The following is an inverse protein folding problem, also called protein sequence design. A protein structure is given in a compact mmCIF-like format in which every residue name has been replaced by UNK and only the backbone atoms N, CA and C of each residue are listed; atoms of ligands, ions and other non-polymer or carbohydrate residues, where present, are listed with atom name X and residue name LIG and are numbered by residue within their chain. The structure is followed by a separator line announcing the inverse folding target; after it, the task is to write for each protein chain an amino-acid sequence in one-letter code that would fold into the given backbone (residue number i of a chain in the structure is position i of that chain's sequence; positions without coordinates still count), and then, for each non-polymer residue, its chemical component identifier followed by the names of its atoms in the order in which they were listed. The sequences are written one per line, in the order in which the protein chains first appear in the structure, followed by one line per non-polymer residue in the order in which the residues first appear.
data_IF_062211209839
#
_entry.id   IF_062211209839
#
_cell.length_a   1.000
_cell.length_b   1.000
_cell.length_c   1.000
_cell.angle_alpha   90.00
_cell.angle_beta   90.00
_cell.angle_gamma   90.00
#
_symmetry.space_group_name_H-M   'P 1'
#
loop_
_entity.id
_entity.type
_entity.pdbx_description
1 polymer ?
#
# COMPACT_ATOMS: atom_id res chain seq x y z
N UNK A 1 9.54 25.88 -47.22
CA UNK A 1 10.64 25.58 -47.50
C UNK A 1 11.42 26.00 -46.68
N UNK A 2 12.30 25.56 -46.09
CA UNK A 2 13.60 25.87 -45.11
C UNK A 2 14.64 25.13 -46.00
N UNK A 3 15.59 25.72 -45.87
CA UNK A 3 16.61 25.72 -47.23
C UNK A 3 17.64 24.67 -46.28
N UNK A 4 18.10 23.55 -46.37
CA UNK A 4 19.13 22.64 -46.24
C UNK A 4 20.38 23.02 -46.16
N UNK A 5 20.40 23.42 -45.01
CA UNK A 5 22.75 23.89 -44.60
C UNK A 5 23.20 22.48 -45.46
N UNK A 6 24.49 22.91 -46.10
CA UNK A 6 25.25 22.13 -46.53
C UNK A 6 26.09 21.86 -45.18
N UNK A 7 26.13 20.73 -45.03
CA UNK A 7 27.22 19.98 -44.31
C UNK A 7 28.53 19.81 -45.04
N UNK A 8 29.72 20.27 -44.62
CA UNK A 8 30.83 20.67 -45.22
C UNK A 8 31.91 19.66 -44.75
N UNK A 9 32.34 18.29 -45.39
CA UNK A 9 33.07 17.48 -44.88
C UNK A 9 34.47 18.11 -44.99
N UNK A 10 35.23 18.18 -43.91
CA UNK A 10 36.44 18.22 -43.55
C UNK A 10 37.38 16.96 -43.47
N UNK A 11 38.30 16.96 -44.97
CA UNK A 11 38.90 15.81 -45.09
C UNK A 11 40.26 16.15 -44.52
N UNK A 12 40.87 15.37 -43.45
CA UNK A 12 41.33 15.46 -42.28
C UNK A 12 42.64 15.50 -43.05
N UNK A 13 43.73 15.98 -43.89
CA UNK A 13 45.11 16.19 -43.97
C UNK A 13 46.11 15.29 -43.22
N UNK A 14 46.76 14.43 -43.90
CA UNK A 14 47.87 13.81 -43.43
C UNK A 14 48.79 14.56 -42.82
N UNK A 15 48.66 14.74 -41.30
CA UNK A 15 49.81 15.73 -40.54
C UNK A 15 51.12 14.41 -39.89
N UNK A 16 51.71 14.03 -41.15
CA UNK A 16 52.78 13.60 -41.00
C UNK A 16 54.10 14.13 -40.20
N UNK A 17 53.76 13.39 -38.70
CA UNK A 17 54.42 13.81 -37.42
C UNK A 17 55.63 12.77 -37.67
N UNK A 18 56.70 13.15 -37.78
CA UNK A 18 58.34 12.83 -37.22
C UNK A 18 58.22 12.35 -35.96
N UNK A 19 57.94 10.82 -35.36
CA UNK A 19 58.63 10.47 -34.04
C UNK A 19 59.98 10.72 -33.98
N UNK A 20 60.16 11.12 -32.68
CA UNK A 20 61.48 11.35 -32.19
C UNK A 20 61.59 9.64 -31.77
N UNK A 21 62.89 8.50 -32.01
CA UNK A 21 63.14 7.86 -31.27
C UNK A 21 63.15 7.69 -29.59
N UNK A 22 62.68 6.60 -28.50
CA UNK A 22 62.48 7.14 -27.43
C UNK A 22 61.49 7.09 -26.76
N UNK A 23 60.25 7.60 -26.60
CA UNK A 23 59.11 7.47 -26.07
C UNK A 23 58.72 6.25 -26.26
N UNK A 24 58.64 5.75 -24.69
CA UNK A 24 57.66 4.74 -24.16
C UNK A 24 56.32 4.79 -24.73
N UNK A 25 55.36 3.56 -25.50
CA UNK A 25 54.48 3.82 -25.59
C UNK A 25 53.26 3.80 -24.42
N UNK A 26 52.24 5.01 -24.14
CA UNK A 26 50.99 4.93 -23.54
C UNK A 26 49.90 3.73 -23.84
N UNK A 27 50.47 2.85 -22.13
CA UNK A 27 49.50 1.50 -22.33
C UNK A 27 48.00 2.00 -22.59
N UNK A 28 47.32 1.15 -23.49
CA UNK A 28 45.87 1.41 -23.91
C UNK A 28 45.11 0.98 -22.63
N UNK A 29 44.70 2.07 -22.48
CA UNK A 29 43.25 1.73 -21.50
C UNK A 29 42.47 0.64 -21.88
N UNK A 30 42.16 -0.52 -21.74
CA UNK A 30 40.89 -1.13 -22.16
C UNK A 30 39.62 -0.55 -22.69
N UNK A 31 38.73 -0.04 -23.51
CA UNK A 31 37.43 0.59 -23.61
C UNK A 31 36.44 -0.05 -22.13
N UNK A 32 36.43 0.82 -21.19
CA UNK A 32 35.53 0.87 -20.02
C UNK A 32 34.40 0.17 -20.48
N UNK A 33 34.04 -0.73 -20.52
CA UNK A 33 32.17 -1.33 -20.64
C UNK A 33 31.23 -0.41 -20.31
N UNK A 34 30.04 0.18 -21.03
CA UNK A 34 29.82 1.11 -20.67
C UNK A 34 28.60 0.61 -19.17
N UNK A 35 28.60 0.55 -18.00
CA UNK A 35 28.36 0.36 -16.90
C UNK A 35 26.81 0.42 -17.11
N UNK A 36 26.00 -0.48 -17.61
CA UNK A 36 24.18 -0.43 -17.87
C UNK A 36 24.15 0.65 -16.04
N UNK A 37 23.19 1.32 -16.52
CA UNK A 37 22.78 1.72 -14.87
C UNK A 37 21.75 0.65 -14.37
N UNK A 38 22.78 -0.10 -12.85
CA UNK A 38 21.32 -0.94 -12.21
C UNK A 38 20.46 0.14 -11.98
N UNK A 39 19.40 -0.93 -12.86
CA UNK A 39 17.98 -0.31 -12.13
C UNK A 39 17.62 -0.92 -11.02
N UNK A 40 17.49 0.02 -10.15
CA UNK A 40 17.64 -0.52 -8.57
C UNK A 40 15.95 -1.64 -8.72
N UNK A 41 16.49 -2.70 -7.95
CA UNK A 41 16.13 -3.86 -7.40
C UNK A 41 15.02 -3.41 -6.72
N UNK A 42 13.82 -3.66 -7.44
CA UNK A 42 12.46 -3.42 -6.74
C UNK A 42 12.28 -4.49 -6.00
N UNK A 43 12.06 -4.32 -4.67
CA UNK A 43 12.20 -5.44 -3.44
C UNK A 43 10.26 -5.80 -3.71
N UNK A 44 10.22 -6.82 -3.96
CA UNK A 44 8.80 -7.44 -4.59
C UNK A 44 8.18 -8.01 -3.30
N UNK A 45 7.04 -8.12 -2.76
CA UNK A 45 6.24 -8.82 -1.88
C UNK A 45 6.47 -10.08 -2.43
N UNK A 46 6.51 -11.46 -1.17
CA UNK A 46 5.86 -12.75 -1.85
C UNK A 46 4.51 -12.93 -2.40
N UNK A 47 4.48 -13.66 -3.57
CA UNK A 47 2.68 -14.01 -3.99
C UNK A 47 2.35 -14.79 -3.47
N UNK A 48 1.14 -14.94 -2.57
CA UNK A 48 0.30 -15.99 -2.43
C UNK A 48 0.06 -17.15 -3.36
N UNK A 49 -0.39 -18.35 -2.97
CA UNK A 49 -0.77 -19.47 -3.77
C UNK A 49 -2.24 -18.95 -4.11
N UNK A 50 -2.43 -18.95 -5.30
CA UNK A 50 -4.15 -18.58 -5.68
C UNK A 50 -4.63 -17.54 -5.65
N UNK A 51 -3.31 -15.88 -5.22
CA UNK A 51 -3.72 -14.91 -5.00
C UNK A 51 -4.22 -14.01 -6.63
N UNK A 52 -3.79 -14.84 -7.71
CA UNK A 52 -4.00 -14.51 -8.80
C UNK A 52 -5.47 -13.87 -9.14
N UNK A 53 -6.43 -13.64 -8.47
CA UNK A 53 -7.68 -13.59 -8.81
C UNK A 53 -7.93 -12.28 -8.43
N UNK A 54 -8.28 -11.18 -8.98
CA UNK A 54 -8.40 -9.05 -8.01
C UNK A 54 -9.84 -9.53 -6.99
N UNK A 55 -9.22 -9.50 -5.95
CA UNK A 55 -10.24 -9.13 -4.71
C UNK A 55 -9.95 -7.95 -3.75
N UNK A 56 -10.48 -7.00 -3.83
CA UNK A 56 -10.26 -5.05 -3.25
C UNK A 56 -11.67 -4.77 -2.54
N UNK A 57 -11.03 -4.35 -1.12
CA UNK A 57 -12.25 -3.68 -0.91
C UNK A 57 -12.48 -2.92 0.03
N UNK A 58 -13.30 -1.94 0.11
CA UNK A 58 -13.25 -0.45 0.41
C UNK A 58 -13.51 -0.46 2.17
N UNK A 59 -12.85 -0.84 3.33
CA UNK A 59 -13.23 -1.07 4.43
C UNK A 59 -13.37 0.61 5.54
N UNK A 60 -14.07 0.72 6.12
CA UNK A 60 -14.16 1.74 7.25
C UNK A 60 -14.50 1.05 9.05
N UNK A 61 -13.27 1.27 9.75
CA UNK A 61 -13.03 0.86 11.09
C UNK A 61 -12.98 2.24 11.89
N UNK A 62 -13.88 1.84 13.03
CA UNK A 62 -13.85 2.78 14.25
C UNK A 62 -12.59 2.71 14.94
N UNK A 63 -11.94 3.83 15.31
CA UNK A 63 -10.44 3.87 16.05
C UNK A 63 -10.80 3.07 17.60
N UNK A 64 -12.00 3.51 18.12
CA UNK A 64 -12.37 3.07 19.10
C UNK A 64 -13.98 1.94 18.76
N UNK A 65 -14.09 0.85 19.14
CA UNK A 65 -15.50 0.79 18.29
C UNK A 65 -16.51 0.40 19.79
N UNK A 66 -16.03 0.98 21.15
CA UNK A 66 -16.96 1.20 22.14
C UNK A 66 -17.53 2.92 22.29
N UNK A 67 -16.86 3.53 22.04
CA UNK A 67 -17.02 4.73 21.57
C UNK A 67 -17.72 5.56 20.26
N UNK A 68 -18.45 4.34 19.68
CA UNK A 68 -19.08 4.58 18.35
C UNK A 68 -20.11 5.79 18.45
N UNK A 69 -20.19 6.61 18.98
CA UNK A 69 -20.64 7.93 19.11
C UNK A 69 -19.81 9.23 18.80
N UNK A 70 -18.42 9.15 19.51
CA UNK A 70 -17.99 10.39 19.29
C UNK A 70 -16.07 9.76 18.65
N UNK A 71 -15.64 8.06 18.33
CA UNK A 71 -14.75 8.02 17.35
C UNK A 71 -14.57 8.59 16.53
N UNK A 72 -13.55 8.58 15.71
CA UNK A 72 -12.80 8.99 14.04
C UNK A 72 -13.11 7.75 13.25
N UNK A 73 -13.48 7.40 12.39
CA UNK A 73 -13.03 6.47 11.48
C UNK A 73 -11.82 6.52 10.50
N UNK A 74 -11.58 5.32 10.32
CA UNK A 74 -10.15 4.86 9.41
C UNK A 74 -10.73 4.37 7.92
N UNK A 75 -10.46 5.37 7.22
CA UNK A 75 -10.97 4.37 5.77
C UNK A 75 -9.85 3.63 4.76
N UNK A 76 -10.05 2.41 4.33
CA UNK A 76 -8.88 1.45 3.91
C UNK A 76 -9.27 1.07 3.00
N UNK A 77 -8.28 0.96 1.70
CA UNK A 77 -8.17 -0.02 0.79
C UNK A 77 -7.86 -0.93 0.98
N UNK A 78 -7.93 -2.18 0.44
CA UNK A 78 -8.24 -3.68 1.45
C UNK A 78 -7.55 -4.32 -0.36
N UNK A 79 -5.92 -4.58 -0.62
CA UNK A 79 -5.54 -5.60 -1.49
C UNK A 79 -5.67 -6.48 -1.19
N UNK A 80 -6.61 -7.76 -1.55
CA UNK A 80 -6.46 -9.13 -1.15
C UNK A 80 -6.13 -10.16 -2.23
N UNK A 81 -4.98 -9.39 -2.85
CA UNK A 81 -4.66 -9.95 -4.36
C UNK A 81 -2.72 -10.28 -4.56
N UNK A 82 -2.30 -10.90 -5.24
CA UNK A 82 -0.95 -10.62 -5.90
C UNK A 82 -0.55 -9.34 -6.82
N UNK A 83 -2.17 -8.93 -7.11
CA UNK A 83 -1.85 -7.92 -8.18
C UNK A 83 -1.21 -6.37 -7.13
N UNK A 84 -0.32 -5.40 -7.92
CA UNK A 84 -0.04 -3.62 -7.57
C UNK A 84 -1.11 -3.05 -8.38
N UNK A 85 -2.04 -2.26 -7.35
CA UNK A 85 -3.22 -1.37 -7.79
C UNK A 85 -2.81 -0.04 -7.50
N UNK A 86 -2.97 0.47 -8.84
CA UNK A 86 -2.50 2.08 -8.97
C UNK A 86 -4.31 2.41 -8.59
N UNK A 87 -4.50 2.88 -7.69
CA UNK A 87 -5.82 3.99 -7.57
C UNK A 87 -6.28 5.20 -7.53
N UNK A 88 -7.58 5.38 -7.76
CA UNK A 88 -8.26 6.74 -6.72
C UNK A 88 -9.25 6.58 -5.88
N UNK A 89 -9.42 7.04 -4.84
CA UNK A 89 -10.68 7.44 -4.13
C UNK A 89 -11.26 8.71 -3.74
N UNK A 90 -12.31 8.61 -4.91
CA UNK A 90 -13.29 9.90 -4.51
C UNK A 90 -14.25 9.93 -3.98
N UNK A 91 -14.72 11.13 -3.84
CA UNK A 91 -16.16 11.65 -3.28
C UNK A 91 -17.24 11.82 -4.11
N UNK A 92 -18.43 12.27 -4.19
CA UNK A 92 -18.96 13.00 -5.15
C UNK A 92 -19.87 14.34 -4.17
N UNK A 93 -19.27 15.49 -4.99
CA UNK A 93 -20.04 16.48 -4.64
C UNK A 93 -20.85 17.03 -5.91
N UNK A 94 -22.37 16.70 -5.81
CA UNK A 94 -23.02 17.11 -6.66
C UNK A 94 -22.92 16.37 -8.06
N UNK A 95 -22.71 16.68 -9.29
CA UNK A 95 -22.35 15.74 -10.51
C UNK A 95 -20.97 15.96 -10.16
N UNK A 96 -20.06 16.57 -9.52
CA UNK A 96 -18.23 16.66 -9.56
C UNK A 96 -17.93 15.45 -8.74
N UNK A 97 -16.84 15.36 -9.36
CA UNK A 97 -15.94 13.72 -7.95
C UNK A 97 -14.95 14.73 -7.88
N UNK A 98 -14.54 14.40 -6.12
CA UNK A 98 -13.33 14.90 -5.55
C UNK A 98 -12.45 14.23 -5.37
N UNK A 99 -11.38 14.21 -5.55
CA UNK A 99 -10.35 13.39 -5.21
C UNK A 99 -9.63 13.30 -3.73
N UNK A 100 -9.78 12.67 -3.11
CA UNK A 100 -9.50 12.30 -1.58
C UNK A 100 -8.46 11.45 -1.22
N UNK A 101 -8.03 10.19 -2.01
CA UNK A 101 -6.58 9.71 -1.66
C UNK A 101 -6.64 9.40 -3.49
N UNK A 102 -5.00 9.15 -3.79
CA UNK A 102 -4.65 8.74 -4.93
C UNK A 102 -3.26 8.23 -4.97
N UNK A 103 -2.59 6.46 -5.30
CA UNK A 103 -1.57 6.11 -5.55
C UNK A 103 -1.50 4.78 -5.84
N UNK A 104 -0.45 3.99 -4.86
CA UNK A 104 0.12 2.30 -5.27
C UNK A 104 -0.31 1.66 -3.86
N UNK A 105 -1.28 0.72 -3.91
CA UNK A 105 -1.56 -0.47 -2.86
C UNK A 105 -0.85 -1.44 -3.35
N UNK A 106 -0.01 -2.15 -2.59
CA UNK A 106 1.06 -3.39 -2.53
C UNK A 106 0.50 -4.89 -2.46
N UNK A 107 0.58 -5.77 -3.20
CA UNK A 107 0.18 -6.86 -3.15
C UNK A 107 -0.15 -7.65 -1.54
N UNK A 108 -1.49 -7.80 -1.40
CA UNK A 108 -1.97 -8.61 0.07
C UNK A 108 -1.32 -7.64 1.25
N UNK A 109 -2.03 -6.23 1.16
CA UNK A 109 -1.27 -5.41 2.41
C UNK A 109 -3.13 -4.25 2.12
N UNK A 110 -2.98 -3.70 3.32
CA UNK A 110 -4.09 -2.27 3.17
C UNK A 110 -3.53 -1.38 3.72
N UNK A 111 -3.88 -0.41 2.72
CA UNK A 111 -3.31 0.91 2.82
C UNK A 111 -4.84 1.97 3.50
N UNK A 112 -4.42 2.59 4.51
CA UNK A 112 -4.95 3.97 5.32
C UNK A 112 -5.11 5.00 4.03
N UNK A 113 -6.32 5.01 3.64
CA UNK A 113 -6.85 6.22 2.48
C UNK A 113 -6.85 7.30 3.40
N UNK A 114 -7.75 7.51 4.78
CA UNK A 114 -7.68 8.67 5.36
C UNK A 114 -8.85 8.51 6.76
N UNK A 115 -8.17 9.50 7.66
CA UNK A 115 -9.06 9.33 8.67
C UNK A 115 -10.30 10.93 8.48
N UNK A 116 -11.49 10.03 9.51
CA UNK A 116 -12.22 11.18 9.35
C UNK A 116 -13.60 10.91 10.74
N UNK A 117 -14.05 12.09 10.84
CA UNK A 117 -15.04 12.56 12.25
C UNK A 117 -16.47 11.94 11.08
N UNK A 118 -17.14 12.06 11.87
CA UNK A 118 -19.00 11.67 11.73
C UNK A 118 -19.21 13.11 10.49
N UNK A 119 -18.73 14.30 11.24
CA UNK A 119 -18.96 15.21 10.68
C UNK A 119 -19.24 15.24 8.99
N UNK A 120 -18.35 14.86 8.80
CA UNK A 120 -17.70 14.92 7.30
C UNK A 120 -18.67 13.14 6.28
N UNK A 121 -19.29 12.77 7.29
CA UNK A 121 -20.02 11.26 6.33
C UNK A 121 -21.31 11.67 5.39
N UNK A 122 -21.47 13.05 5.44
CA UNK A 122 -22.56 13.73 4.23
C UNK A 122 -21.75 13.73 2.75
N UNK A 123 -20.56 13.86 2.75
CA UNK A 123 -19.59 14.05 1.73
C UNK A 123 -18.94 12.75 1.31
N UNK A 124 -19.15 11.27 2.24
CA UNK A 124 -18.90 10.00 1.92
C UNK A 124 -20.03 9.27 1.38
N UNK A 125 -21.57 10.08 1.12
CA UNK A 125 -22.33 8.98 1.16
C UNK A 125 -22.87 8.09 -0.41
N UNK A 126 -21.65 9.03 -1.33
CA UNK A 126 -21.03 9.00 -2.55
C UNK A 126 -19.46 8.44 -2.83
N UNK A 127 -19.24 7.83 -2.67
CA UNK A 127 -17.52 7.66 -3.32
C UNK A 127 -17.30 6.44 -4.60
N UNK A 128 -16.32 6.61 -5.43
CA UNK A 128 -15.90 6.13 -6.59
C UNK A 128 -14.81 5.27 -6.37
N UNK A 129 -14.05 4.54 -6.47
CA UNK A 129 -12.96 3.69 -6.74
C UNK A 129 -12.99 3.49 -8.05
N UNK A 130 -11.65 3.88 -8.41
CA UNK A 130 -11.07 3.63 -9.76
C UNK A 130 -9.57 2.65 -9.41
N UNK A 131 -9.40 1.26 -10.34
CA UNK A 131 -8.17 0.90 -10.35
C UNK A 131 -7.63 0.27 -11.37
N UNK A 132 -6.32 0.32 -11.40
CA UNK A 132 -5.56 -0.15 -12.65
C UNK A 132 -4.67 -1.77 -12.03
N UNK A 133 -4.92 -2.40 -12.30
CA UNK A 133 -3.92 -3.92 -11.78
C UNK A 133 -2.86 -4.10 -12.31
N UNK A 134 -1.65 -4.17 -12.02
CA UNK A 134 -0.84 -5.07 -12.89
C UNK A 134 0.82 -5.93 -11.76
N UNK A 135 0.91 -6.38 -12.66
CA UNK A 135 2.50 -7.04 -11.74
C UNK A 135 3.73 -6.59 -12.17
N UNK A 136 4.75 -6.46 -11.45
CA UNK A 136 5.73 -5.39 -11.48
C UNK A 136 6.88 -7.16 -11.87
N UNK A 137 7.26 -6.86 -13.30
CA UNK A 137 8.57 -7.55 -13.74
C UNK A 137 8.21 -8.83 -13.78
N UNK A 138 6.94 -9.22 -13.84
CA UNK A 138 6.50 -10.87 -14.22
C UNK A 138 5.42 -10.74 -15.44
N UNK A 139 5.51 -11.99 -16.16
CA UNK A 139 4.25 -12.27 -17.01
C UNK A 139 3.08 -12.29 -16.38
N UNK A 140 1.74 -11.38 -16.62
CA UNK A 140 0.22 -12.22 -16.00
C UNK A 140 -0.36 -11.31 -16.70
N UNK A 141 -1.99 -12.06 -16.76
CA UNK A 141 -2.98 -11.77 -17.17
C UNK A 141 -2.94 -10.27 -16.90
N UNK A 142 -3.71 -9.51 -18.05
CA UNK A 142 -4.33 -8.17 -18.09
C UNK A 142 -5.37 -8.31 -17.35
N UNK A 143 -5.81 -7.59 -16.85
CA UNK A 143 -7.18 -7.20 -15.83
C UNK A 143 -7.82 -6.12 -16.38
N UNK A 144 -8.89 -6.33 -16.67
CA UNK A 144 -9.78 -4.56 -16.79
C UNK A 144 -9.32 -3.56 -15.80
N UNK A 145 -9.28 -2.07 -16.78
CA UNK A 145 -9.61 -1.09 -15.41
C UNK A 145 -10.41 -1.16 -15.03
N UNK A 146 -10.88 -1.00 -13.46
CA UNK A 146 -12.01 -1.19 -12.60
C UNK A 146 -12.35 0.43 -12.43
N UNK A 147 -13.69 0.59 -12.91
CA UNK A 147 -13.88 1.64 -11.47
C UNK A 147 -15.40 1.72 -11.52
N UNK A 148 -15.92 1.72 -9.95
CA UNK A 148 -16.78 1.60 -9.28
C UNK A 148 -17.23 2.46 -8.37
N UNK A 149 -18.91 2.82 -8.03
CA UNK A 149 -19.45 3.88 -7.49
C UNK A 149 -19.81 2.90 -6.31
N UNK A 150 -19.91 3.33 -5.12
CA UNK A 150 -20.36 3.33 -4.29
C UNK A 150 -21.36 4.27 -3.22
N UNK A 151 -22.52 3.57 -2.82
CA UNK A 151 -23.28 4.23 -2.17
C UNK A 151 -23.08 3.90 -0.74
N UNK A 152 -23.16 4.67 0.39
CA UNK A 152 -22.43 4.25 1.45
C UNK A 152 -23.84 4.82 2.44
N UNK A 153 -24.19 3.78 3.11
CA UNK A 153 -24.95 4.26 4.02
C UNK A 153 -24.56 4.82 5.57
N UNK A 154 -24.78 5.70 5.69
CA UNK A 154 -24.14 6.92 6.55
C UNK A 154 -24.68 6.35 8.05
N UNK A 155 -26.02 5.40 7.56
CA UNK A 155 -26.88 5.26 8.80
C UNK A 155 -26.33 3.98 9.60
N UNK A 156 -25.62 3.30 9.05
CA UNK A 156 -24.02 2.40 9.63
C UNK A 156 -23.41 2.85 10.58
N UNK A 157 -22.47 3.81 10.47
CA UNK A 157 -21.83 4.42 11.36
C UNK A 157 -22.35 4.62 12.41
N UNK A 158 -23.72 4.88 13.29
CA UNK A 158 -24.28 4.94 14.35
C UNK A 158 -24.28 3.95 14.82
N UNK A 159 -24.37 2.44 14.43
CA UNK A 159 -24.85 1.27 14.84
C UNK A 159 -23.90 0.08 14.31
N UNK A 160 -23.16 0.12 16.10
CA UNK A 160 -22.75 -1.35 16.42
C UNK A 160 -22.51 -2.41 15.67
N UNK A 161 -23.77 -2.62 15.48
CA UNK A 161 -24.21 -3.97 14.98
C UNK A 161 -23.94 -4.04 13.58
N UNK A 162 -23.95 -2.85 12.85
CA UNK A 162 -23.53 -3.25 11.60
C UNK A 162 -22.10 -3.09 11.13
N UNK A 163 -21.02 -3.11 12.31
CA UNK A 163 -19.34 -3.34 11.96
C UNK A 163 -19.69 -4.64 12.15
N UNK A 164 -18.76 -5.31 11.50
CA UNK A 164 -18.77 -6.96 10.98
C UNK A 164 -16.93 -7.52 11.73
N UNK A 165 -16.62 -8.71 12.42
CA UNK A 165 -15.25 -9.42 12.11
C UNK A 165 -15.37 -9.52 11.07
N UNK A 166 -13.66 -9.41 10.59
CA UNK A 166 -13.12 -9.74 8.82
C UNK A 166 -11.79 -10.26 9.05
N UNK A 167 -11.75 -10.83 8.69
CA UNK A 167 -10.22 -11.70 8.37
C UNK A 167 -8.84 -10.45 8.06
N UNK A 168 -9.21 -8.98 7.73
CA UNK A 168 -8.80 -7.94 7.37
C UNK A 168 -7.99 -7.31 8.53
N UNK A 169 -9.02 -7.14 9.75
CA UNK A 169 -8.84 -5.80 11.05
C UNK A 169 -9.46 -7.29 11.96
N UNK A 170 -8.89 -6.33 12.95
CA UNK A 170 -9.28 -7.13 14.41
C UNK A 170 -10.36 -6.68 15.29
N UNK A 171 -10.04 -5.51 14.96
CA UNK A 171 -11.60 -4.62 15.31
C UNK A 171 -12.76 -4.83 13.99
N UNK A 172 -14.26 -4.45 14.70
CA UNK A 172 -15.10 -4.62 13.21
C UNK A 172 -15.26 -4.05 12.77
N UNK A 173 -15.09 -4.09 11.37
CA UNK A 173 -15.12 -3.47 10.45
C UNK A 173 -16.64 -3.27 9.15
N UNK A 174 -16.66 -2.02 8.59
CA UNK A 174 -17.58 -1.78 7.52
C UNK A 174 -16.95 -2.11 6.52
N UNK A 175 -17.59 -3.36 5.41
CA UNK A 175 -16.84 -3.83 4.48
C UNK A 175 -17.62 -3.30 3.12
N UNK A 176 -17.31 -2.85 2.01
CA UNK A 176 -17.61 -2.46 0.88
C UNK A 176 -16.55 -3.25 -0.20
N UNK A 177 -17.42 -4.28 -1.03
CA UNK A 177 -16.47 -5.26 -2.26
C UNK A 177 -16.54 -3.86 -3.48
N UNK A 178 -15.38 -3.80 -3.59
CA UNK A 178 -14.76 -2.96 -5.11
C UNK A 178 -14.80 -4.02 -6.44
N UNK A 179 -14.00 -5.15 -5.82
CA UNK A 179 -13.78 -6.33 -6.77
C UNK A 179 -14.08 -7.74 -5.79
N UNK A 180 -14.78 -8.56 -6.57
CA UNK A 180 -14.80 -10.10 -5.73
C UNK A 180 -14.63 -10.79 -7.32
N UNK A 181 -13.85 -11.82 -6.95
CA UNK A 181 -13.22 -12.88 -7.85
C UNK A 181 -13.39 -12.24 -9.21
N UNK A 182 -12.26 -11.33 -9.37
CA UNK A 182 -12.05 -10.42 -10.91
C UNK A 182 -13.68 -9.95 -11.21
N UNK A 183 -14.76 -9.52 -10.94
CA UNK A 183 -15.88 -9.35 -10.96
C UNK A 183 -16.02 -8.16 -9.56
N UNK A 184 -15.98 -6.36 -10.72
CA UNK A 184 -16.55 -5.24 -10.23
C UNK A 184 -17.88 -5.59 -9.58
N UNK A 185 -17.74 -4.78 -8.68
CA UNK A 185 -18.95 -4.88 -8.09
C UNK A 185 -20.07 -3.56 -8.45
N UNK A 186 -21.55 -4.17 -9.06
CA UNK A 186 -22.58 -4.03 -9.73
C UNK A 186 -22.64 -2.48 -8.78
N UNK A 187 -22.72 -1.45 -9.68
CA UNK A 187 -23.17 0.13 -9.61
C UNK A 187 -24.90 -0.45 -9.53
N UNK A 188 -25.05 -0.23 -8.16
CA UNK A 188 -26.95 -0.26 -8.54
C UNK A 188 -27.37 0.89 -8.85
N UNK A 189 -27.67 1.10 -9.86
CA UNK A 189 -28.35 2.55 -10.09
C UNK A 189 -29.85 1.91 -10.11
N UNK A 190 -30.62 1.13 -8.98
CA UNK A 190 -32.11 1.22 -9.20
C UNK A 190 -32.86 2.29 -9.30
N UNK A 191 -33.32 2.54 -10.56
CA UNK A 191 -34.20 3.17 -11.01
C UNK A 191 -35.51 3.09 -9.90
N UNK A 192 -36.20 3.85 -9.78
CA UNK A 192 -37.35 4.31 -9.13
C UNK A 192 -38.63 3.32 -9.13
N UNK A 193 -38.33 2.63 -10.45
CA UNK A 193 -39.21 1.70 -11.06
C UNK A 193 -38.74 0.61 -11.09
N UNK A 194 -37.32 0.62 -10.71
CA UNK A 194 -36.88 -1.30 -10.43
C UNK A 194 -36.81 -1.38 -9.46
N UNK A 195 -36.75 -0.48 -8.03
CA UNK A 195 -37.58 -0.90 -6.42
C UNK A 195 -38.37 -1.26 -6.36
N UNK A 196 -39.63 -0.61 -7.43
CA UNK A 196 -41.22 -1.24 -7.18
C UNK A 196 -41.17 -2.52 -7.50
N UNK A 197 -40.28 -3.15 -8.28
CA UNK A 197 -40.75 -4.40 -9.11
C UNK A 197 -39.65 -5.53 -8.39
N UNK A 198 -38.69 -4.98 -7.32
CA UNK A 198 -38.14 -5.63 -6.98
C UNK A 198 -38.65 -6.43 -5.96
N UNK A 199 -39.04 -5.00 -4.99
CA UNK A 199 -40.32 -5.21 -3.71
C UNK A 199 -41.05 -6.23 -3.60
N UNK A 200 -41.68 -6.69 -5.08
CA UNK A 200 -42.50 -7.43 -5.67
C UNK A 200 -42.28 -9.22 -5.25
N UNK A 201 -40.42 -9.40 -5.33
CA UNK A 201 -40.14 -10.61 -5.80
C UNK A 201 -39.11 -10.96 -4.29
N UNK A 202 -38.86 -10.47 -3.56
CA UNK A 202 -38.21 -11.00 -2.47
C UNK A 202 -39.05 -12.39 -1.76
N UNK A 203 -38.06 -13.12 -2.19
CA UNK A 203 -37.85 -14.76 -1.30
C UNK A 203 -36.67 -15.71 -1.40
N UNK A 204 -36.12 -15.40 -0.21
CA UNK A 204 -34.99 -16.72 0.15
C UNK A 204 -34.30 -16.37 -0.73
N UNK A 205 -32.25 -16.37 0.18
CA UNK A 205 -31.46 -17.17 -0.31
C UNK A 205 -30.72 -17.62 1.24
N UNK A 206 -30.08 -18.67 1.09
CA UNK A 206 -29.37 -19.39 2.55
C UNK A 206 -27.61 -18.21 2.39
N UNK A 207 -27.49 -18.83 3.59
CA UNK A 207 -26.05 -17.95 3.83
C UNK A 207 -25.26 -19.03 3.64
N UNK A 208 -23.41 -18.73 3.61
CA UNK A 208 -22.66 -19.32 2.96
C UNK A 208 -21.56 -19.85 4.67
N UNK A 209 -21.48 -20.75 5.15
CA UNK A 209 -20.42 -21.64 5.23
C UNK A 209 -18.89 -21.14 5.81
N UNK A 210 -18.13 -20.55 7.07
CA UNK A 210 -16.76 -20.20 6.97
C UNK A 210 -15.98 -21.21 7.08
N UNK A 211 -14.69 -21.24 6.54
CA UNK A 211 -13.64 -22.76 6.23
C UNK A 211 -12.27 -22.31 7.24
N UNK A 212 -11.98 -22.97 8.03
CA UNK A 212 -10.88 -23.00 9.08
C UNK A 212 -9.53 -21.97 8.72
N UNK A 213 -8.74 -21.20 9.24
CA UNK A 213 -7.39 -20.94 9.08
C UNK A 213 -6.09 -22.13 9.29
N UNK A 214 -4.76 -22.00 8.43
CA UNK A 214 -4.45 -22.73 9.02
C UNK A 214 -3.20 -21.14 8.82
N UNK A 215 -2.00 -21.45 10.40
CA UNK A 215 -1.57 -20.68 10.93
C UNK A 215 -0.03 -21.07 9.88
N UNK A 216 0.75 -19.70 9.69
CA UNK A 216 1.97 -19.99 9.20
C UNK A 216 3.07 -19.82 10.47
N UNK A 217 4.03 -20.66 10.29
CA UNK A 217 5.27 -20.85 11.61
C UNK A 217 6.00 -19.86 10.94
N UNK A 218 6.36 -19.10 11.77
CA UNK A 218 7.48 -17.94 11.36
C UNK A 218 9.74 -18.77 11.64
N UNK A 219 9.89 -18.53 10.71
CA UNK A 219 11.31 -18.68 9.97
C UNK A 219 11.92 -17.20 9.66
N UNK A 220 12.78 -16.81 10.78
CA UNK A 220 13.77 -16.17 10.91
C UNK A 220 14.72 -15.89 9.14
N UNK A 221 14.77 -15.08 8.40
CA UNK A 221 15.34 -14.81 7.14
C UNK A 221 15.25 -13.97 6.46
N UNK A 222 15.57 -12.65 6.63
CA UNK A 222 15.35 -12.07 5.30
C UNK A 222 15.22 -12.13 3.87
N UNK A 223 14.27 -12.84 3.50
CA UNK A 223 13.55 -12.81 1.56
C UNK A 223 13.38 -11.06 1.49
N UNK A 224 14.36 -11.87 0.33
CA UNK A 224 14.19 -10.42 -1.38
C UNK A 224 14.69 -8.71 -0.60
N UNK A 225 15.52 -8.47 0.18
CA UNK A 225 16.09 -7.13 0.34
C UNK A 225 14.75 -6.47 1.31
N UNK A 226 14.24 -7.01 1.79
CA UNK A 226 12.79 -6.24 2.73
C UNK A 226 13.91 -6.45 4.45
N UNK A 227 14.15 -4.94 5.12
CA UNK A 227 14.60 -4.96 6.21
C UNK A 227 13.65 -5.43 7.13
N UNK A 228 13.23 -6.50 7.80
CA UNK A 228 12.53 -6.48 9.04
C UNK A 228 13.52 -5.99 10.43
N UNK A 229 12.07 -5.11 10.88
CA UNK A 229 12.47 -5.04 12.57
C UNK A 229 11.23 -5.49 13.31
N UNK A 230 11.47 -6.40 14.67
CA UNK A 230 10.55 -6.14 15.55
C UNK A 230 10.99 -5.13 16.67
N UNK A 231 9.82 -4.37 16.81
CA UNK A 231 9.55 -3.55 17.55
C UNK A 231 8.88 -3.99 19.45
N UNK A 232 8.76 -5.61 19.38
CA UNK A 232 8.38 -6.22 20.68
C UNK A 232 9.53 -5.69 21.44
N UNK A 233 9.07 -5.02 22.78
CA UNK A 233 10.31 -4.46 23.70
C UNK A 233 10.60 -5.93 24.14
N UNK A 234 9.99 -6.80 24.18
CA UNK A 234 11.10 -8.33 24.74
C UNK A 234 12.24 -8.80 23.82
N UNK A 235 11.88 -8.13 22.30
CA UNK A 235 12.85 -8.33 21.62
C UNK A 235 14.09 -7.68 21.24
N UNK A 236 13.94 -6.10 22.08
CA UNK A 236 14.59 -4.82 22.38
C UNK A 236 15.56 -5.20 23.59
N UNK A 237 14.64 -5.34 24.31
CA UNK A 237 15.78 -5.70 25.68
C UNK A 237 15.38 -7.02 26.37
N UNK A 238 15.88 -7.31 26.72
CA UNK A 238 16.21 -8.53 28.33
C UNK A 238 15.21 -8.41 29.34
N UNK A 239 15.66 -7.24 30.16
CA UNK A 239 15.04 -6.79 31.20
C UNK A 239 14.01 -5.81 31.22
N UNK A 240 12.96 -5.81 31.36
CA UNK A 240 11.88 -4.25 31.22
C UNK A 240 11.43 -4.06 32.42
N UNK A 241 11.99 -4.77 33.76
CA UNK A 241 11.29 -4.22 35.21
C UNK A 241 11.68 -2.77 35.55
N UNK A 242 10.47 -2.13 35.98
CA UNK A 242 10.49 -0.80 36.67
C UNK A 242 10.30 -0.16 35.47
N UNK A 243 10.33 -0.26 34.08
CA UNK A 243 10.23 0.70 33.27
C UNK A 243 8.37 1.34 32.96
N UNK A 244 8.31 2.13 32.88
CA UNK A 244 7.03 2.31 33.04
C UNK A 244 6.33 2.67 31.15
N UNK A 245 5.20 2.38 31.18
CA UNK A 245 4.46 2.48 29.64
C UNK A 245 5.31 3.35 28.57
N UNK A 246 5.29 4.47 29.33
CA UNK A 246 5.41 5.56 28.15
C UNK A 246 7.55 5.54 27.87
N UNK A 247 7.94 4.95 28.92
CA UNK A 247 9.19 4.51 28.64
C UNK A 247 9.75 3.44 27.93
N UNK A 248 8.58 2.69 27.77
CA UNK A 248 9.13 1.53 26.77
C UNK A 248 8.31 2.07 25.41
N UNK A 249 7.41 2.74 25.25
CA UNK A 249 6.77 3.14 23.99
C UNK A 249 7.91 4.13 23.34
N UNK A 250 8.69 5.05 24.19
CA UNK A 250 9.74 5.69 23.61
C UNK A 250 10.98 5.20 23.13
N UNK A 251 11.27 3.94 23.98
CA UNK A 251 12.66 3.12 23.42
C UNK A 251 11.99 2.40 22.07
N UNK A 252 10.86 1.81 22.03
CA UNK A 252 10.62 1.72 20.70
C UNK A 252 10.44 2.49 19.63
N UNK A 253 10.18 3.65 20.27
CA UNK A 253 10.30 4.50 18.78
C UNK A 253 11.76 5.11 18.91
N UNK A 254 12.56 5.04 19.55
CA UNK A 254 13.86 5.67 19.51
C UNK A 254 14.65 4.46 18.45
N UNK A 255 14.24 3.15 18.66
CA UNK A 255 14.74 2.10 17.50
C UNK A 255 14.18 1.80 16.27
N UNK A 256 12.69 2.56 16.17
CA UNK A 256 12.27 2.93 14.61
C UNK A 256 13.08 4.41 14.07
N UNK A 257 13.60 5.24 14.64
CA UNK A 257 13.67 6.17 14.38
C UNK A 257 15.33 6.36 14.05
N UNK A 258 16.37 5.22 15.02
CA UNK A 258 17.45 4.91 14.50
C UNK A 258 17.84 4.14 13.35
N UNK A 259 16.66 3.31 12.76
CA UNK A 259 16.47 2.40 11.50
C UNK A 259 15.85 3.48 10.78
N UNK A 260 14.84 4.33 10.67
CA UNK A 260 14.94 4.95 9.47
C UNK A 260 16.12 6.13 9.06
N UNK A 261 16.94 6.51 10.69
CA UNK A 261 17.87 7.55 9.89
C UNK A 261 19.59 6.70 9.34
N UNK A 262 19.77 5.04 9.78
CA UNK A 262 20.39 4.48 8.98
C UNK A 262 20.11 3.88 7.75
N UNK A 263 19.14 4.20 7.02
CA UNK A 263 18.56 3.62 5.88
C UNK A 263 17.87 5.03 5.09
N UNK A 264 18.08 6.11 5.54
CA UNK A 264 17.38 7.23 4.76
C UNK A 264 17.90 7.53 3.20
N UNK A 265 19.39 7.11 3.44
CA UNK A 265 20.02 6.87 1.85
C UNK A 265 20.00 6.42 0.75
N UNK A 266 19.24 5.10 1.23
CA UNK A 266 18.59 3.98 0.51
C UNK A 266 17.40 4.51 -0.47
N UNK A 267 17.46 4.87 -1.68
CA UNK A 267 16.06 4.69 -2.06
C UNK A 267 15.43 4.01 -2.36
N UNK A 268 14.03 3.30 -2.64
CA UNK A 268 13.52 2.56 -2.54
C UNK A 268 13.38 1.07 -1.64
N UNK A 269 14.22 1.31 -0.66
CA UNK A 269 15.01 0.63 0.77
C UNK A 269 13.17 0.05 1.24
N UNK A 270 12.58 -0.89 1.45
CA UNK A 270 11.66 -1.19 2.21
C UNK A 270 12.00 -1.67 3.57
N UNK A 271 11.80 -1.35 4.70
CA UNK A 271 11.69 -1.57 6.05
C UNK A 271 10.22 -2.09 6.58
N UNK A 272 9.86 -3.43 6.93
CA UNK A 272 8.51 -4.19 7.72
C UNK A 272 9.02 -3.43 9.75
N UNK A 273 8.43 -2.72 9.96
CA UNK A 273 8.35 -2.53 11.73
C UNK A 273 7.33 -3.62 11.72
N UNK A 274 7.60 -4.75 12.98
CA UNK A 274 6.72 -5.42 13.68
C UNK A 274 6.39 -4.72 14.90
N UNK A 275 4.95 -4.22 15.34
CA UNK A 275 4.89 -3.51 16.42
C UNK A 275 3.94 -4.18 17.00
N UNK A 276 3.35 -5.34 16.67
CA UNK A 276 2.72 -5.99 17.56
C UNK A 276 1.15 -5.28 17.30
N UNK A 277 0.20 -6.47 17.57
CA UNK A 277 -1.16 -6.19 18.10
C UNK A 277 -1.42 -5.19 19.14
N UNK A 278 -1.77 -4.77 19.86
CA UNK A 278 -1.21 -4.49 21.13
C UNK A 278 -2.68 -3.01 21.65
N UNK A 279 -2.75 -2.13 22.25
CA UNK A 279 -3.58 -1.19 21.92
C UNK A 279 -3.47 -0.40 20.82
N UNK A 280 -2.61 -0.70 19.93
CA UNK A 280 -2.37 0.25 18.82
C UNK A 280 -1.62 1.49 19.60
N UNK A 281 -1.14 1.67 20.38
CA UNK A 281 -0.17 2.81 20.53
C UNK A 281 0.84 3.04 19.71
N UNK A 282 1.77 2.14 19.51
CA UNK A 282 3.29 2.16 19.48
C UNK A 282 2.27 2.75 17.86
N UNK A 283 1.73 1.42 16.81
CA UNK A 283 1.56 1.73 15.55
C UNK A 283 1.07 3.53 15.27
N UNK A 284 0.20 3.97 15.67
CA UNK A 284 0.03 5.48 16.16
C UNK A 284 1.07 6.45 16.41
N UNK A 285 2.17 5.92 17.07
CA UNK A 285 3.34 6.93 17.31
C UNK A 285 3.96 7.00 16.14
N UNK A 286 4.15 5.57 15.02
CA UNK A 286 4.92 5.64 13.99
C UNK A 286 4.62 6.46 12.80
N UNK A 287 2.60 5.88 12.64
CA UNK A 287 2.47 6.54 11.48
C UNK A 287 2.26 8.37 11.99
N UNK A 288 1.85 8.93 13.27
CA UNK A 288 1.96 9.94 13.66
C UNK A 288 3.65 10.40 13.19
N UNK A 289 4.58 10.04 13.50
CA UNK A 289 5.92 9.99 12.82
C UNK A 289 6.13 10.41 11.32
N UNK A 290 5.78 9.72 10.83
CA UNK A 290 5.83 9.07 9.89
C UNK A 290 5.03 10.46 9.02
N UNK A 291 3.77 10.83 9.25
CA UNK A 291 3.31 11.82 8.67
C UNK A 291 4.18 13.21 9.46
N UNK A 292 4.50 13.38 10.05
CA UNK A 292 5.06 14.53 10.61
C UNK A 292 6.48 14.70 10.19
N UNK A 293 7.62 13.63 10.24
CA UNK A 293 9.39 13.84 10.13
C UNK A 293 9.34 13.58 8.84
N UNK A 294 7.95 12.47 8.00
CA UNK A 294 9.36 11.98 6.86
C UNK A 294 7.48 11.50 5.75
N UNK A 295 7.06 12.74 5.76
CA UNK A 295 6.09 12.97 4.71
C UNK A 295 6.56 12.84 2.99
N UNK A 296 7.29 12.27 2.94
CA UNK A 296 8.17 11.77 1.54
C UNK A 296 8.12 10.35 1.74
N UNK A 297 8.07 9.71 2.64
CA UNK A 297 7.83 8.45 2.52
C UNK A 297 6.86 7.74 2.39
N UNK A 298 6.51 6.80 1.71
CA UNK A 298 5.68 5.64 1.26
C UNK A 298 5.50 4.54 2.94
N UNK A 299 4.42 4.72 3.19
CA UNK A 299 4.01 3.75 4.31
C UNK A 299 2.48 2.93 4.20
N UNK A 300 2.54 1.74 4.57
CA UNK A 300 1.42 0.89 4.81
C UNK A 300 1.57 -0.01 5.49
N UNK A 301 0.47 -0.74 5.59
CA UNK A 301 0.44 -2.02 6.37
C UNK A 301 1.26 -3.04 5.56
N UNK A 302 1.88 -3.64 6.30
CA UNK A 302 2.87 -5.17 5.80
C UNK A 302 1.65 -5.61 5.41
N UNK A 303 2.44 -6.87 4.88
CA UNK A 303 1.10 -8.10 4.47
C UNK A 303 0.94 -8.83 5.29
N UNK A 304 -0.69 -8.49 5.43
CA UNK A 304 -1.25 -9.24 6.52
C UNK A 304 -1.61 -10.68 6.31
N UNK A 305 -1.18 -11.77 5.29
CA UNK A 305 -1.03 -13.02 5.22
C UNK A 305 0.30 -13.34 5.91
N UNK A 306 1.51 -12.25 6.17
CA UNK A 306 2.71 -12.65 6.67
C UNK A 306 3.19 -12.51 7.97
N UNK A 307 2.31 -11.13 8.24
CA UNK A 307 2.70 -10.40 9.64
C UNK A 307 1.64 -10.36 10.61
N UNK A 308 0.52 -10.52 9.96
CA UNK A 308 -1.01 -10.25 10.43
C UNK A 308 -1.45 -8.90 10.32
N UNK A 309 -1.68 -8.16 11.65
CA UNK A 309 -2.38 -6.74 11.99
C UNK A 309 -1.19 -5.86 12.46
N UNK A 310 -0.17 -6.70 12.77
CA UNK A 310 0.57 -5.64 13.90
C UNK A 310 2.40 -5.28 13.24
N UNK A 311 2.04 -5.10 11.89
CA UNK A 311 3.47 -4.34 11.11
C UNK A 311 2.81 -3.60 10.15
N UNK A 312 4.12 -2.38 10.48
CA UNK A 312 3.88 -1.11 9.20
C UNK A 312 4.88 -1.61 8.41
N UNK A 313 4.65 -1.35 6.95
CA UNK A 313 5.93 -1.12 5.91
C UNK A 313 5.81 0.10 5.47
N UNK A 314 7.29 0.42 5.41
CA UNK A 314 7.63 1.87 4.99
C UNK A 314 8.84 2.05 4.25
N UNK A 315 8.59 2.33 3.23
CA UNK A 315 9.54 2.85 2.11
C UNK A 315 10.21 3.91 1.81
N UNK A 316 11.72 4.06 1.67
CA UNK A 316 12.39 5.31 1.42
C UNK A 316 12.39 5.78 0.21
N UNK A 317 12.26 7.12 0.58
CA UNK A 317 12.26 8.22 -1.15
C UNK A 317 13.42 8.76 -1.18
#
# INVERSE_FOLDING_TARGET
PMPIRECVVIEADDYNIKRKPGATAPKQEEPVKPVKPEMPVIQRQPEVRGGDTLNVFLAYVPEDAKAMMTTPFEAYLVNDSNYYLYYTYLSAEGKAWNNRSHGLVEPNTKLLLEEFTKDVLNEMERVAVQLIAFKDGKPAAIKPAVSVELRIDTVKFYKLHTFSASDFFEEPALIYDIVKDDVPAKQVYVSAEEIQSALLQKKFVDKPKSQPIVKPNHGQGGRNGIIEIDLHIDSLLDDTKGMSNSEILNYQLDKFREVIEANKDKREQKIVFIHGKGDGVLRKAILDELKRKHSNYRYQDASFQEYGFGATMVTIK
#
